data_IF_245920756342
#
_entry.id   IF_245920756342
#
_cell.length_a   1.000
_cell.length_b   1.000
_cell.length_c   1.000
_cell.angle_alpha   90.00
_cell.angle_beta   90.00
_cell.angle_gamma   90.00
#
_symmetry.space_group_name_H-M   'P 1'
#
loop_
_entity.id
_entity.type
_entity.pdbx_description
1 polymer ?
#
# COMPACT_ATOMS: atom_id res chain seq x y z
N UNK A 1 -32.83 -34.07 49.48
CA UNK A 1 -32.48 -32.38 50.16
C UNK A 1 -32.73 -31.61 49.14
N UNK A 2 -33.32 -30.95 49.63
CA UNK A 2 -33.99 -29.47 48.43
C UNK A 2 -33.65 -28.25 48.61
N UNK A 3 -32.63 -28.08 48.08
CA UNK A 3 -32.08 -26.89 48.06
C UNK A 3 -32.80 -25.51 47.82
N UNK A 4 -33.61 -24.69 49.04
CA UNK A 4 -34.20 -23.55 48.95
C UNK A 4 -33.73 -22.14 47.98
N UNK A 5 -34.40 -21.78 47.23
CA UNK A 5 -33.01 -20.68 46.44
C UNK A 5 -34.03 -19.55 46.79
N UNK A 6 -32.78 -18.34 47.63
CA UNK A 6 -33.46 -17.43 48.61
C UNK A 6 -33.41 -15.81 47.42
N UNK A 7 -34.51 -15.27 47.38
CA UNK A 7 -34.81 -14.04 46.31
C UNK A 7 -34.35 -13.16 47.42
N UNK A 8 -33.42 -12.68 46.68
CA UNK A 8 -33.15 -10.63 47.41
C UNK A 8 -33.90 -9.86 46.51
N UNK A 9 -34.69 -8.60 47.63
CA UNK A 9 -35.32 -7.28 47.05
C UNK A 9 -34.73 -6.51 46.27
N UNK A 10 -35.56 -6.39 45.02
CA UNK A 10 -34.87 -4.71 44.07
C UNK A 10 -34.89 -3.72 45.08
N UNK A 11 -33.88 -2.58 45.23
CA UNK A 11 -34.11 -1.51 45.71
C UNK A 11 -34.61 -0.39 44.55
N UNK A 12 -35.66 0.27 45.01
CA UNK A 12 -36.11 1.40 43.95
C UNK A 12 -34.81 2.69 44.17
N UNK A 13 -34.64 3.36 42.94
CA UNK A 13 -33.83 4.33 42.58
C UNK A 13 -34.51 5.46 43.18
N UNK A 14 -34.21 6.42 44.10
CA UNK A 14 -34.47 7.69 45.00
C UNK A 14 -34.85 8.83 43.65
N UNK A 15 -35.80 9.41 43.79
CA UNK A 15 -36.37 10.49 43.37
C UNK A 15 -35.68 11.59 43.51
N UNK A 16 -34.86 12.42 42.63
CA UNK A 16 -33.96 14.01 43.21
C UNK A 16 -35.11 14.84 42.34
N UNK A 17 -35.42 15.79 43.38
CA UNK A 17 -36.13 17.05 43.24
C UNK A 17 -35.73 18.15 42.71
N UNK A 18 -36.32 18.97 41.40
CA UNK A 18 -35.47 19.78 40.59
C UNK A 18 -34.62 21.15 41.25
N UNK A 19 -33.70 21.70 40.90
CA UNK A 19 -33.18 22.77 40.84
C UNK A 19 -33.68 24.14 40.52
N UNK A 20 -34.10 25.40 41.15
CA UNK A 20 -34.71 26.45 40.68
C UNK A 20 -33.68 26.98 39.73
N UNK A 21 -34.05 27.67 38.90
CA UNK A 21 -33.62 28.45 38.03
C UNK A 21 -33.68 30.46 38.13
N UNK A 22 -32.37 30.55 38.54
CA UNK A 22 -32.50 31.93 38.76
C UNK A 22 -31.79 32.98 37.10
N UNK A 23 -32.74 33.93 36.99
CA UNK A 23 -32.61 34.11 36.20
C UNK A 23 -31.58 35.74 36.13
N UNK A 24 -30.55 35.87 35.13
CA UNK A 24 -29.90 37.07 35.14
C UNK A 24 -29.25 37.55 33.52
N UNK A 25 -30.00 38.45 32.80
CA UNK A 25 -30.20 39.45 32.30
C UNK A 25 -28.80 39.19 30.81
N UNK A 26 -29.53 39.60 29.53
CA UNK A 26 -29.13 39.99 28.36
C UNK A 26 -28.23 41.30 28.34
N UNK A 27 -26.98 41.22 27.69
CA UNK A 27 -26.33 42.16 26.77
C UNK A 27 -26.21 42.01 25.95
N UNK A 28 -26.78 42.80 24.97
CA UNK A 28 -26.75 42.90 23.35
C UNK A 28 -25.04 42.88 22.67
N UNK A 29 -24.86 42.45 21.78
CA UNK A 29 -23.65 42.66 20.87
C UNK A 29 -23.38 41.43 19.49
N UNK A 30 -23.55 42.11 18.57
CA UNK A 30 -23.12 41.20 17.59
C UNK A 30 -22.18 41.82 16.37
N UNK A 31 -21.25 41.53 15.56
CA UNK A 31 -21.22 40.14 15.22
C UNK A 31 -19.43 40.33 14.54
N UNK A 32 -18.58 39.37 14.91
CA UNK A 32 -17.58 38.91 14.18
C UNK A 32 -17.61 37.32 13.57
N UNK A 33 -17.47 37.69 12.84
CA UNK A 33 -17.26 36.03 11.51
C UNK A 33 -16.32 36.33 11.50
N UNK A 34 -15.73 35.37 11.77
CA UNK A 34 -14.35 34.94 12.41
C UNK A 34 -14.52 33.48 11.41
N UNK A 35 -14.41 33.05 9.94
CA UNK A 35 -14.49 31.84 9.61
C UNK A 35 -13.27 30.96 9.78
N UNK A 36 -13.45 29.76 10.37
CA UNK A 36 -11.90 28.97 10.81
C UNK A 36 -11.85 28.87 9.13
N UNK A 37 -10.82 29.91 8.94
CA UNK A 37 -9.52 29.75 8.02
C UNK A 37 -9.03 28.51 8.16
N UNK A 38 -9.20 27.97 6.70
CA UNK A 38 -7.58 27.09 6.67
C UNK A 38 -6.46 27.83 7.00
N UNK A 39 -5.56 26.67 8.00
CA UNK A 39 -4.44 26.86 8.34
C UNK A 39 -3.61 26.74 7.05
N UNK A 40 -3.10 27.87 6.28
CA UNK A 40 -1.84 28.15 5.26
C UNK A 40 -1.02 27.39 6.19
N UNK A 41 -0.64 25.96 6.67
CA UNK A 41 1.12 25.87 6.76
C UNK A 41 1.92 26.63 6.52
N UNK A 42 2.47 28.00 6.51
CA UNK A 42 3.45 28.63 6.59
C UNK A 42 4.68 27.61 7.06
N UNK A 43 5.23 27.22 5.92
CA UNK A 43 6.69 26.78 6.02
C UNK A 43 7.80 28.01 6.83
N UNK A 44 7.96 27.37 8.12
CA UNK A 44 9.15 28.08 9.04
C UNK A 44 10.17 27.35 8.61
N UNK A 45 11.57 27.95 7.96
CA UNK A 45 11.82 27.58 7.13
C UNK A 45 13.22 27.69 8.79
N UNK A 46 13.14 27.94 9.93
CA UNK A 46 13.93 28.25 10.64
C UNK A 46 13.63 26.89 11.81
N UNK A 47 12.73 26.24 12.03
CA UNK A 47 12.26 24.99 12.42
C UNK A 47 14.13 24.03 12.39
N UNK A 48 14.60 23.26 13.52
CA UNK A 48 15.31 22.49 12.99
C UNK A 48 14.94 21.16 12.89
N UNK A 49 15.70 20.55 11.89
CA UNK A 49 15.13 18.97 11.35
C UNK A 49 15.37 18.25 12.79
N UNK A 50 13.72 17.78 13.16
CA UNK A 50 13.44 16.64 14.28
C UNK A 50 13.95 15.43 13.54
N UNK A 51 15.24 14.95 13.87
CA UNK A 51 16.16 13.67 13.92
C UNK A 51 15.37 12.70 14.32
N UNK A 52 14.40 12.16 14.21
CA UNK A 52 13.95 10.99 14.42
C UNK A 52 14.27 10.12 14.10
N UNK A 53 15.14 9.27 15.64
CA UNK A 53 16.12 7.82 14.83
C UNK A 53 15.41 6.75 13.95
N UNK A 54 16.18 6.40 13.20
CA UNK A 54 16.08 4.97 12.77
C UNK A 54 14.51 4.30 14.06
N UNK A 55 13.70 3.45 13.56
CA UNK A 55 13.06 2.24 13.98
C UNK A 55 13.80 1.35 14.58
N UNK A 56 13.71 0.98 15.91
CA UNK A 56 14.73 -0.10 16.48
C UNK A 56 14.91 -1.13 15.18
N UNK A 57 16.22 -1.61 15.38
CA UNK A 57 16.80 -2.46 14.58
C UNK A 57 16.43 -3.82 14.96
N UNK A 58 15.58 -4.93 14.65
CA UNK A 58 15.15 -6.37 14.46
C UNK A 58 16.31 -6.27 12.95
N UNK A 59 17.01 -7.68 13.21
CA UNK A 59 18.08 -7.89 12.18
C UNK A 59 17.72 -8.22 11.21
N UNK A 60 16.47 -9.15 10.78
CA UNK A 60 15.80 -9.62 9.71
C UNK A 60 14.18 -9.56 10.43
N UNK A 61 13.61 -9.52 9.24
CA UNK A 61 12.23 -10.14 9.49
C UNK A 61 11.19 -10.72 8.61
N UNK A 62 10.75 -12.15 8.20
CA UNK A 62 10.35 -13.28 7.92
C UNK A 62 9.72 -12.88 6.56
N UNK A 63 9.17 -11.61 6.59
CA UNK A 63 8.44 -11.25 5.20
C UNK A 63 8.15 -9.90 5.01
N UNK A 64 8.01 -9.52 3.65
CA UNK A 64 7.85 -8.17 3.75
C UNK A 64 6.70 -7.34 4.39
N UNK A 65 5.77 -8.17 4.08
CA UNK A 65 4.65 -7.67 5.13
C UNK A 65 5.10 -7.33 6.67
N UNK A 66 5.78 -8.10 7.55
CA UNK A 66 6.04 -7.74 8.69
C UNK A 66 6.95 -7.19 9.11
N UNK A 67 7.94 -6.41 8.00
CA UNK A 67 8.71 -5.53 7.74
C UNK A 67 8.03 -3.96 7.87
N UNK A 68 6.73 -4.25 7.05
CA UNK A 68 6.30 -2.86 6.95
C UNK A 68 4.95 -2.65 8.24
N UNK A 69 4.65 -3.77 8.64
CA UNK A 69 4.26 -3.85 10.16
C UNK A 69 4.61 -3.23 11.02
N UNK A 70 6.00 -3.56 10.97
CA UNK A 70 7.07 -3.06 12.28
C UNK A 70 7.67 -1.80 11.77
N UNK A 71 7.60 -1.15 10.67
CA UNK A 71 8.18 0.28 10.61
C UNK A 71 6.88 1.10 10.41
N UNK A 72 5.49 0.89 10.09
CA UNK A 72 4.11 0.96 10.51
C UNK A 72 3.85 1.68 11.76
N UNK A 73 3.75 -0.09 12.99
CA UNK A 73 3.72 0.83 14.31
C UNK A 73 4.82 1.76 14.76
N UNK A 74 5.93 1.63 14.25
CA UNK A 74 7.09 2.80 15.09
C UNK A 74 6.75 3.49 14.04
N UNK A 75 6.40 3.82 12.48
CA UNK A 75 5.56 5.76 12.64
C UNK A 75 4.60 6.25 13.61
N UNK A 76 3.81 5.29 14.08
CA UNK A 76 2.88 5.71 14.18
C UNK A 76 2.92 6.37 15.84
N UNK A 77 4.18 5.67 17.06
CA UNK A 77 4.79 5.73 18.14
C UNK A 77 5.08 7.62 17.80
N UNK A 78 5.71 7.59 16.29
CA UNK A 78 6.58 9.38 16.16
C UNK A 78 5.36 9.60 15.44
N UNK A 79 4.36 9.57 15.46
CA UNK A 79 2.69 10.25 14.79
C UNK A 79 3.32 11.05 13.47
N UNK A 80 4.15 9.36 12.26
CA UNK A 80 4.12 9.87 10.77
C UNK A 80 3.88 8.59 10.37
N UNK A 81 3.12 8.71 8.90
CA UNK A 81 2.50 7.84 8.02
C UNK A 81 3.54 7.10 7.18
N UNK A 82 4.21 6.22 7.07
CA UNK A 82 5.37 5.58 6.28
C UNK A 82 4.17 4.57 5.08
N UNK A 83 4.31 5.06 4.05
CA UNK A 83 3.70 4.37 2.71
C UNK A 83 4.47 3.57 1.73
N UNK A 84 4.62 2.78 0.97
CA UNK A 84 5.03 1.59 0.48
C UNK A 84 5.23 2.77 -1.22
N UNK A 85 6.40 3.42 -1.64
CA UNK A 85 6.39 4.18 -3.05
C UNK A 85 6.73 3.21 -3.82
N UNK A 86 7.81 2.45 -3.67
CA UNK A 86 8.37 1.21 -5.10
C UNK A 86 8.24 -0.13 -4.48
N UNK A 87 8.45 -1.18 -4.92
CA UNK A 87 8.76 -2.37 -4.70
C UNK A 87 9.51 -3.01 -6.29
N UNK A 88 10.70 -3.28 -5.93
CA UNK A 88 10.98 -3.58 -7.50
C UNK A 88 12.85 -4.80 -7.61
N UNK A 89 12.47 -5.43 -8.39
CA UNK A 89 14.15 -6.39 -8.40
C UNK A 89 15.21 -5.79 -9.07
N UNK A 90 16.60 -5.78 -7.79
CA UNK A 90 17.37 -5.19 -8.12
C UNK A 90 19.01 -6.20 -7.64
N UNK A 91 19.15 -6.40 -9.25
CA UNK A 91 20.47 -7.88 -8.91
C UNK A 91 19.85 -9.21 -8.17
N UNK A 92 18.83 -9.57 -8.48
CA UNK A 92 18.43 -10.80 -8.24
C UNK A 92 17.87 -10.41 -6.82
N UNK A 93 17.76 -9.56 -6.05
CA UNK A 93 17.30 -9.32 -4.80
C UNK A 93 16.60 -7.96 -5.17
N UNK A 94 15.08 -8.31 -4.15
CA UNK A 94 13.64 -8.01 -3.79
C UNK A 94 14.07 -6.91 -2.80
N UNK A 95 13.75 -5.33 -3.44
CA UNK A 95 13.45 -3.98 -2.81
C UNK A 95 12.33 -3.68 -2.76
N UNK A 96 12.30 -3.01 -1.51
CA UNK A 96 11.26 -2.11 -1.33
C UNK A 96 11.72 -0.83 -0.42
N UNK A 97 11.07 0.44 -1.08
CA UNK A 97 11.32 1.89 -0.88
C UNK A 97 9.97 2.38 0.28
N UNK A 98 9.86 2.81 1.55
CA UNK A 98 9.29 3.28 1.95
C UNK A 98 9.57 4.57 2.24
N UNK A 99 8.50 5.42 2.05
CA UNK A 99 9.05 6.67 2.20
C UNK A 99 7.23 7.89 2.93
N UNK A 100 7.72 8.70 4.00
CA UNK A 100 6.81 9.39 4.60
C UNK A 100 5.67 9.73 3.14
N UNK A 101 4.19 9.71 4.14
CA UNK A 101 3.19 10.07 2.91
C UNK A 101 3.25 11.77 2.51
N UNK A 102 3.76 12.09 3.47
CA UNK A 102 4.03 13.87 2.96
C UNK A 102 5.34 13.42 1.65
N UNK A 103 5.88 13.06 1.46
CA UNK A 103 6.85 12.98 0.60
C UNK A 103 6.34 13.17 -1.05
N UNK A 104 6.90 13.39 -2.01
CA UNK A 104 6.82 13.86 -3.40
C UNK A 104 5.56 15.02 -3.59
N UNK A 105 6.15 15.89 -5.01
CA UNK A 105 5.67 16.63 -5.09
C UNK A 105 4.25 16.30 -5.73
N UNK A 106 3.15 17.31 -5.14
CA UNK A 106 1.68 17.07 -5.75
C UNK A 106 2.15 17.25 -7.65
N UNK A 107 1.61 16.27 -8.31
CA UNK A 107 1.64 16.33 -9.97
C UNK A 107 -0.06 16.18 -9.80
N UNK A 108 -0.29 17.45 -10.31
CA UNK A 108 -1.83 17.41 -10.88
C UNK A 108 -1.59 16.42 -12.04
N UNK A 109 -2.63 15.51 -12.08
CA UNK A 109 -3.26 14.85 -13.66
C UNK A 109 -3.42 15.14 -14.26
N UNK A 110 -2.93 15.99 -14.85
CA UNK A 110 -3.74 16.74 -16.64
C UNK A 110 -4.17 15.78 -17.78
N UNK A 111 -5.63 15.55 -17.74
CA UNK A 111 -5.94 14.48 -18.48
C UNK A 111 -5.82 14.93 -20.08
N UNK A 112 -6.20 14.63 -21.14
CA UNK A 112 -5.52 14.80 -22.32
C UNK A 112 -6.69 15.44 -22.61
N UNK A 113 -6.16 16.92 -23.05
CA UNK A 113 -7.01 18.13 -23.08
C UNK A 113 -8.10 18.88 -22.36
N UNK A 114 -7.51 18.98 -21.07
CA UNK A 114 -7.71 19.63 -20.01
C UNK A 114 -7.11 21.17 -19.88
N UNK A 115 -7.67 21.91 -19.86
CA UNK A 115 -6.76 23.33 -19.73
C UNK A 115 -7.53 23.52 -18.14
N UNK A 116 -8.42 23.10 -17.31
CA UNK A 116 -8.49 23.86 -16.56
C UNK A 116 -8.35 22.78 -15.26
N UNK A 117 -7.26 23.37 -14.23
CA UNK A 117 -6.93 22.75 -13.27
C UNK A 117 -7.57 22.61 -12.52
N UNK A 118 -8.53 21.45 -11.75
CA UNK A 118 -8.91 21.93 -10.28
C UNK A 118 -8.35 22.00 -9.64
N UNK A 119 -8.36 23.45 -8.64
CA UNK A 119 -7.32 23.55 -7.91
C UNK A 119 -8.20 22.89 -6.78
N UNK A 120 -7.38 21.94 -6.78
CA UNK A 120 -7.46 20.85 -5.36
C UNK A 120 -7.16 21.45 -3.90
N UNK A 121 -7.82 21.57 -3.12
CA UNK A 121 -7.43 21.96 -1.70
C UNK A 121 -6.00 21.28 -1.46
N UNK A 122 -4.87 21.77 -1.49
CA UNK A 122 -3.34 22.06 -1.28
C UNK A 122 -3.63 20.71 -0.38
N UNK A 123 -2.82 19.92 -1.34
CA UNK A 123 -1.97 18.35 -0.72
C UNK A 123 -1.73 18.81 0.59
N UNK A 124 -1.52 18.20 1.61
CA UNK A 124 -0.73 17.84 2.34
C UNK A 124 0.36 17.47 2.07
N UNK A 125 0.89 17.43 1.29
CA UNK A 125 2.57 16.96 0.96
C UNK A 125 3.62 17.97 0.69
N UNK A 126 4.97 17.82 1.25
CA UNK A 126 6.07 19.05 1.90
C UNK A 126 7.04 18.62 1.22
N UNK A 127 6.91 17.86 -0.07
CA UNK A 127 8.22 16.94 -0.19
C UNK A 127 9.04 16.77 0.85
N UNK A 128 8.45 15.74 1.70
CA UNK A 128 9.50 14.98 2.90
C UNK A 128 10.21 14.18 2.32
N UNK A 129 11.89 14.63 2.60
CA UNK A 129 13.20 13.78 2.00
C UNK A 129 12.82 12.78 2.82
N UNK A 130 12.61 12.00 3.82
CA UNK A 130 12.38 10.89 4.97
C UNK A 130 12.11 9.50 4.12
N UNK A 131 13.09 8.68 3.66
CA UNK A 131 13.11 7.47 3.40
C UNK A 131 13.96 6.47 3.85
N UNK A 132 13.31 5.05 3.75
CA UNK A 132 13.73 3.73 4.14
C UNK A 132 13.83 2.74 2.82
N UNK A 133 15.14 2.45 2.95
CA UNK A 133 15.13 1.65 1.68
C UNK A 133 14.95 -0.06 2.41
N UNK A 134 14.31 -0.81 1.80
CA UNK A 134 14.26 -2.16 2.49
C UNK A 134 14.74 -3.08 1.57
N UNK A 135 15.26 -4.54 1.76
CA UNK A 135 16.15 -5.37 0.64
C UNK A 135 16.03 -6.63 1.47
N UNK A 136 15.65 -7.70 0.79
CA UNK A 136 15.77 -8.95 0.81
C UNK A 136 17.05 -9.75 0.31
N UNK A 137 17.55 -9.99 2.03
CA UNK A 137 18.92 -10.00 2.05
C UNK A 137 18.73 -11.41 1.80
N UNK A 138 17.86 -12.38 2.02
CA UNK A 138 17.79 -13.87 1.22
C UNK A 138 17.79 -14.45 0.30
N UNK A 139 17.58 -16.04 -0.52
CA UNK A 139 16.98 -16.20 -1.70
C UNK A 139 15.87 -15.37 -1.58
N UNK A 140 14.92 -15.45 -2.69
CA UNK A 140 13.86 -15.03 -2.84
C UNK A 140 12.91 -15.95 -1.84
N UNK A 141 13.08 -17.07 -2.06
CA UNK A 141 12.76 -17.99 -1.56
C UNK A 141 12.58 -17.96 0.26
N UNK A 142 13.67 -17.50 0.75
CA UNK A 142 14.26 -17.40 2.10
C UNK A 142 13.27 -16.37 2.44
N UNK A 143 13.09 -14.96 2.14
CA UNK A 143 12.18 -14.26 2.74
C UNK A 143 12.87 -13.53 3.24
N UNK A 144 14.20 -13.69 3.80
CA UNK A 144 14.74 -12.53 4.95
C UNK A 144 15.00 -11.02 4.48
N UNK A 145 13.96 -10.39 4.93
CA UNK A 145 13.74 -8.62 4.82
C UNK A 145 14.71 -7.74 5.84
N UNK A 146 15.33 -6.97 5.73
CA UNK A 146 16.16 -6.23 6.31
C UNK A 146 15.94 -4.76 5.50
N UNK A 147 15.85 -3.86 6.02
CA UNK A 147 16.53 -2.37 6.10
C UNK A 147 17.23 -1.71 6.15
N UNK A 148 18.23 -0.56 5.45
CA UNK A 148 19.31 -0.08 5.43
C UNK A 148 18.34 1.50 6.58
N UNK A 149 19.05 2.15 7.36
CA UNK A 149 18.62 2.73 8.47
C UNK A 149 19.04 4.18 7.79
N UNK A 150 18.16 4.97 7.48
CA UNK A 150 17.71 6.36 7.42
C UNK A 150 19.21 7.10 7.20
N UNK A 151 19.89 7.68 6.74
CA UNK A 151 21.18 8.74 7.19
C UNK A 151 21.34 10.10 6.21
N UNK A 152 22.00 10.98 7.40
CA UNK A 152 21.74 12.38 6.23
C UNK A 152 20.21 13.07 6.14
N UNK A 153 20.36 13.75 5.01
CA UNK A 153 18.75 14.28 4.53
C UNK A 153 17.56 13.44 4.47
N UNK A 154 18.04 11.94 4.47
CA UNK A 154 16.69 10.89 4.48
C UNK A 154 16.19 10.52 6.04
N UNK A 155 17.22 10.94 6.63
CA UNK A 155 16.36 10.62 8.20
C UNK A 155 15.67 11.74 8.76
N UNK A 156 15.70 12.67 7.91
CA UNK A 156 14.77 13.93 8.64
C UNK A 156 13.26 14.31 7.95
N UNK A 157 12.47 14.51 8.70
CA UNK A 157 11.06 15.21 8.49
C UNK A 157 11.09 16.95 8.62
N UNK A 158 10.72 17.07 7.29
CA UNK A 158 10.80 18.78 7.16
C UNK A 158 8.78 19.48 7.36
N UNK A 159 8.53 18.55 8.45
CA UNK A 159 7.31 18.94 8.84
C UNK A 159 6.90 18.12 10.02
N UNK A 160 6.08 19.05 10.78
CA UNK A 160 5.50 18.37 12.16
C UNK A 160 4.79 16.91 12.12
N UNK A 161 4.78 16.59 13.35
CA UNK A 161 3.69 15.20 13.78
C UNK A 161 2.72 15.15 12.95
N UNK A 162 2.43 14.11 12.43
CA UNK A 162 1.24 14.41 11.87
C UNK A 162 -0.42 14.19 12.87
N UNK A 163 -1.29 14.88 12.60
CA UNK A 163 -2.53 14.35 13.77
C UNK A 163 -3.29 13.14 13.00
N UNK A 164 -3.52 12.14 13.63
CA UNK A 164 -3.91 11.12 13.14
C UNK A 164 -5.95 11.50 12.38
N UNK A 165 -6.56 12.38 13.21
CA UNK A 165 -7.71 13.19 13.16
C UNK A 165 -7.89 13.76 11.43
N UNK A 166 -6.38 14.46 11.81
CA UNK A 166 -6.32 15.28 10.00
C UNK A 166 -5.72 14.44 8.98
N UNK A 167 -5.16 13.64 9.24
CA UNK A 167 -4.23 12.80 8.17
C UNK A 167 -4.60 11.44 8.23
N UNK A 168 -5.60 11.11 6.78
CA UNK A 168 -6.70 9.80 6.61
C UNK A 168 -5.61 8.92 6.13
N UNK A 169 -4.26 9.20 5.57
CA UNK A 169 -3.47 7.57 5.58
C UNK A 169 -2.67 7.02 6.77
N UNK A 170 -2.95 8.25 7.81
CA UNK A 170 -2.44 7.87 9.30
C UNK A 170 -3.38 6.84 9.81
N UNK A 171 -4.73 7.27 10.34
CA UNK A 171 -5.98 6.54 10.69
C UNK A 171 -5.68 4.96 9.52
N UNK A 172 -5.74 5.32 8.39
CA UNK A 172 -5.51 3.66 7.85
C UNK A 172 -4.55 2.97 7.95
N UNK A 173 -3.64 3.31 8.21
CA UNK A 173 -2.72 2.42 9.20
C UNK A 173 -2.70 2.30 10.66
N UNK A 174 -3.38 3.07 11.27
CA UNK A 174 -4.13 2.65 12.92
C UNK A 174 -4.97 2.05 12.73
N UNK A 175 -6.03 1.70 11.82
CA UNK A 175 -7.17 0.92 11.80
C UNK A 175 -6.07 -0.45 11.47
N UNK A 176 -5.72 -0.87 10.05
CA UNK A 176 -4.68 -1.81 10.02
C UNK A 176 -4.24 -2.49 10.65
N UNK A 177 -3.50 -2.10 11.92
CA UNK A 177 -2.56 -2.71 13.20
C UNK A 177 -3.42 -3.09 14.40
N UNK A 178 -5.10 -2.89 13.79
CA UNK A 178 -5.93 -3.17 14.94
C UNK A 178 -7.12 -4.11 14.45
N UNK A 179 -7.00 -5.20 13.47
CA UNK A 179 -8.17 -5.98 13.11
C UNK A 179 -9.33 -5.99 14.04
N UNK A 180 -9.54 -6.28 15.34
CA UNK A 180 -10.81 -6.00 16.21
C UNK A 180 -11.40 -5.03 15.35
N UNK A 181 -10.80 -3.38 15.16
CA UNK A 181 -11.93 -2.53 14.41
C UNK A 181 -12.74 -3.07 13.48
N UNK A 182 -11.78 -3.53 11.99
CA UNK A 182 -12.81 -4.14 11.16
C UNK A 182 -13.99 -5.02 11.64
N UNK A 183 -13.25 -5.96 12.55
CA UNK A 183 -14.72 -6.82 12.64
C UNK A 183 -15.67 -5.99 13.60
N UNK A 184 -15.66 -5.36 14.62
CA UNK A 184 -16.11 -4.71 15.39
C UNK A 184 -17.01 -3.58 14.52
N UNK A 185 -16.49 -2.53 13.58
CA UNK A 185 -17.09 -1.94 12.26
C UNK A 185 -18.46 -3.16 11.57
N UNK A 186 -17.94 -4.14 11.10
CA UNK A 186 -18.57 -5.06 10.69
C UNK A 186 -19.97 -5.46 11.62
N UNK A 187 -19.85 -5.54 12.45
CA UNK A 187 -20.76 -6.18 13.69
C UNK A 187 -21.96 -4.94 13.80
N UNK A 188 -20.98 -3.94 14.03
CA UNK A 188 -22.16 -2.52 14.50
C UNK A 188 -23.17 -2.07 13.08
N UNK A 189 -22.44 -2.39 11.68
CA UNK A 189 -22.63 -2.13 10.95
C UNK A 189 -24.13 -2.79 10.70
N UNK A 190 -23.22 -4.47 10.87
CA UNK A 190 -24.58 -5.47 10.30
C UNK A 190 -25.84 -5.40 11.84
N UNK A 191 -25.81 -4.90 12.80
CA UNK A 191 -26.56 -4.26 13.94
C UNK A 191 -27.97 -3.14 12.97
N UNK A 192 -27.04 -2.70 12.11
CA UNK A 192 -27.80 -1.01 11.54
C UNK A 192 -27.21 0.59 12.23
N UNK A 193 -26.27 -0.07 12.93
CA UNK A 193 -25.94 1.18 13.61
C UNK A 193 -25.82 2.48 12.84
N UNK A 194 -26.26 3.77 12.89
CA UNK A 194 -25.72 5.06 12.32
C UNK A 194 -24.44 4.73 12.24
N UNK A 195 -23.69 5.47 11.24
CA UNK A 195 -22.05 5.79 11.36
C UNK A 195 -21.17 7.12 12.39
N UNK A 196 -22.36 8.01 12.38
CA UNK A 196 -21.62 8.92 13.82
C UNK A 196 -21.97 7.52 15.03
N UNK A 197 -22.57 6.91 15.58
CA UNK A 197 -22.66 6.07 16.55
C UNK A 197 -21.89 4.87 16.41
N UNK A 198 -21.36 4.63 15.35
CA UNK A 198 -20.41 3.47 15.26
C UNK A 198 -18.72 4.49 15.84
N UNK A 199 -18.37 5.39 15.25
CA UNK A 199 -17.72 6.31 15.46
C UNK A 199 -17.38 6.38 17.32
N UNK A 200 -18.62 7.25 17.73
CA UNK A 200 -18.25 7.28 19.19
C UNK A 200 -18.05 5.56 19.77
N UNK A 201 -18.63 4.20 19.55
CA UNK A 201 -18.30 3.51 19.94
C UNK A 201 -16.79 3.05 19.68
N UNK A 202 -16.42 3.14 18.75
CA UNK A 202 -15.14 2.96 18.35
C UNK A 202 -13.80 3.60 19.12
N UNK A 203 -14.29 5.36 19.34
CA UNK A 203 -13.68 6.02 20.43
C UNK A 203 -13.71 5.50 21.87
N UNK A 204 -14.72 4.66 22.05
CA UNK A 204 -14.52 3.93 23.04
C UNK A 204 -13.49 2.97 23.53
N UNK A 205 -13.76 2.13 22.57
CA UNK A 205 -12.99 1.07 22.66
C UNK A 205 -11.58 1.08 21.87
N UNK A 206 -11.27 1.63 21.72
CA UNK A 206 -9.60 2.35 20.45
C UNK A 206 -9.24 3.80 20.60
N UNK A 207 -9.39 4.41 21.61
CA UNK A 207 -9.10 5.77 21.66
C UNK A 207 -8.14 6.41 20.87
N UNK A 208 -7.03 5.43 20.54
CA UNK A 208 -5.92 5.84 19.32
C UNK A 208 -6.26 5.95 18.18
N UNK A 209 -7.33 5.31 17.93
CA UNK A 209 -7.99 5.39 16.54
C UNK A 209 -8.70 6.59 15.97
N UNK A 210 -8.99 7.16 15.95
CA UNK A 210 -9.00 8.90 15.69
C UNK A 210 -10.23 8.67 14.34
N UNK A 211 -10.56 7.23 14.06
CA UNK A 211 -11.55 7.35 13.25
C UNK A 211 -12.59 8.72 12.84
N UNK A 212 -13.18 8.76 11.51
CA UNK A 212 -14.19 9.79 11.20
C UNK A 212 -15.04 9.32 10.84
N UNK A 213 -16.03 10.09 11.17
CA UNK A 213 -17.73 9.26 9.88
C UNK A 213 -17.07 8.83 8.81
N UNK A 214 -16.54 9.22 7.46
CA UNK A 214 -15.80 9.55 6.19
C UNK A 214 -15.34 8.03 6.17
N UNK A 215 -14.70 7.35 6.97
CA UNK A 215 -13.80 6.66 7.41
C UNK A 215 -14.90 5.27 7.10
N UNK A 216 -15.25 5.30 8.67
CA UNK A 216 -16.80 4.43 8.83
C UNK A 216 -17.77 4.61 7.32
N UNK A 217 -17.69 5.12 6.80
CA UNK A 217 -18.82 5.39 5.27
C UNK A 217 -18.26 4.68 4.16
N UNK A 218 -16.67 4.96 3.93
CA UNK A 218 -15.91 4.17 3.27
C UNK A 218 -15.83 2.81 3.60
N UNK A 219 -16.01 2.26 4.61
CA UNK A 219 -15.90 0.63 5.14
C UNK A 219 -17.31 -0.09 4.89
N UNK A 220 -18.47 1.33 4.97
CA UNK A 220 -19.65 0.56 4.92
C UNK A 220 -19.73 0.17 3.09
N UNK A 221 -19.17 1.72 2.72
CA UNK A 221 -19.47 0.91 0.77
C UNK A 221 -18.91 -0.40 0.41
N UNK A 222 -17.20 -0.78 1.11
CA UNK A 222 -16.23 -1.82 0.68
C UNK A 222 -16.85 -2.64 0.88
N UNK A 223 -17.84 -2.80 2.30
CA UNK A 223 -18.71 -4.12 2.54
C UNK A 223 -19.79 -4.40 2.51
N UNK A 224 -20.76 -3.50 1.53
CA UNK A 224 -21.39 -3.69 0.80
C UNK A 224 -21.14 -4.15 -0.58
N UNK A 225 -20.14 -3.45 -1.19
CA UNK A 225 -19.94 -3.61 -2.12
C UNK A 225 -19.15 -5.61 -2.30
N UNK A 226 -18.58 -6.16 -1.42
CA UNK A 226 -17.92 -7.16 -0.84
C UNK A 226 -19.45 -8.43 -0.94
N UNK A 227 -19.98 -7.56 0.00
CA UNK A 227 -21.85 -8.60 0.43
C UNK A 227 -22.28 -9.00 -1.43
N UNK A 228 -22.08 -8.29 -2.00
CA UNK A 228 -23.10 -8.03 -3.54
C UNK A 228 -22.06 -9.06 -3.93
N UNK A 229 -20.45 -9.09 -4.04
CA UNK A 229 -20.15 -9.71 -5.23
C UNK A 229 -20.03 -10.85 -4.48
N UNK A 230 -20.16 -11.41 -3.33
CA UNK A 230 -20.36 -13.00 -2.99
C UNK A 230 -21.55 -13.61 -3.06
N UNK A 231 -22.85 -12.53 -2.77
CA UNK A 231 -24.14 -12.54 -3.07
C UNK A 231 -24.58 -12.96 -5.01
N UNK A 232 -23.62 -12.36 -6.34
CA UNK A 232 -23.16 -12.88 -7.06
C UNK A 232 -22.65 -13.55 -7.59
N UNK A 233 -22.03 -14.82 -6.41
CA UNK A 233 -20.98 -15.97 -6.88
C UNK A 233 -19.63 -15.79 -7.34
N UNK A 234 -19.33 -14.22 -7.85
CA UNK A 234 -17.85 -13.37 -7.84
C UNK A 234 -17.02 -13.79 -6.87
N UNK A 235 -16.20 -14.99 -6.58
CA UNK A 235 -14.97 -15.03 -5.88
C UNK A 235 -14.35 -14.04 -5.85
N UNK A 236 -14.60 -13.22 -4.84
CA UNK A 236 -13.65 -11.84 -4.93
C UNK A 236 -11.96 -12.31 -5.32
N UNK A 237 -11.55 -11.54 -6.45
CA UNK A 237 -10.55 -11.53 -6.94
C UNK A 237 -9.69 -10.95 -5.35
N UNK A 238 -8.37 -11.30 -5.33
CA UNK A 238 -7.93 -11.11 -3.87
C UNK A 238 -7.37 -9.63 -3.59
N UNK A 239 -8.16 -9.30 -2.21
CA UNK A 239 -8.70 -8.47 -1.52
C UNK A 239 -7.62 -7.47 -1.51
N UNK A 240 -6.30 -7.62 -1.41
CA UNK A 240 -5.25 -6.83 -1.34
C UNK A 240 -4.32 -6.85 -2.71
N UNK A 241 -3.96 -5.68 -2.67
CA UNK A 241 -2.73 -4.85 -3.63
C UNK A 241 -1.34 -6.12 -2.99
N UNK A 242 -1.21 -6.55 -1.91
CA UNK A 242 -0.11 -7.49 -1.50
C UNK A 242 -0.59 -8.49 -1.82
N UNK A 243 -1.76 -9.31 -2.22
CA UNK A 243 -2.19 -10.81 -2.06
C UNK A 243 -2.10 -10.59 -3.47
N UNK A 244 -2.82 -9.80 -4.78
CA UNK A 244 -2.51 -9.55 -5.71
C UNK A 244 -1.07 -9.53 -6.12
N UNK A 245 -0.47 -9.12 -5.39
CA UNK A 245 1.10 -9.00 -5.66
C UNK A 245 2.06 -10.06 -5.41
N UNK A 246 1.64 -10.88 -4.55
CA UNK A 246 2.51 -12.22 -4.02
C UNK A 246 1.71 -13.07 -4.93
N UNK A 247 0.23 -13.21 -5.18
CA UNK A 247 -0.58 -14.02 -6.71
C UNK A 247 0.39 -13.77 -7.74
N UNK A 248 0.86 -12.54 -7.87
CA UNK A 248 2.23 -12.06 -9.18
C UNK A 248 3.15 -12.25 -8.99
N UNK A 249 3.82 -12.14 -7.92
CA UNK A 249 5.17 -12.51 -7.73
C UNK A 249 5.53 -13.94 -8.06
N UNK A 250 4.66 -14.84 -7.45
CA UNK A 250 4.48 -16.24 -7.83
C UNK A 250 4.15 -16.47 -9.51
N UNK A 251 3.81 -15.47 -10.01
CA UNK A 251 3.40 -15.52 -11.48
C UNK A 251 4.81 -15.17 -12.52
N UNK A 252 5.29 -14.63 -11.75
CA UNK A 252 6.47 -13.98 -12.95
C UNK A 252 7.80 -14.37 -11.95
N UNK A 253 7.56 -15.87 -12.14
CA UNK A 253 9.34 -16.64 -11.09
C UNK A 253 9.24 -17.56 -12.11
N UNK A 254 9.21 -17.79 -12.82
CA UNK A 254 9.49 -19.55 -13.60
C UNK A 254 10.00 -19.55 -14.67
N UNK A 255 9.73 -18.15 -15.66
CA UNK A 255 10.59 -18.46 -17.00
C UNK A 255 11.69 -17.67 -17.58
N UNK A 256 12.27 -16.93 -16.73
CA UNK A 256 13.00 -15.56 -17.23
C UNK A 256 14.62 -16.62 -17.27
N UNK A 257 14.50 -17.66 -19.04
CA UNK A 257 15.57 -17.98 -19.33
C UNK A 257 16.17 -16.87 -19.79
N UNK A 258 17.79 -17.24 -19.32
CA UNK A 258 18.63 -16.00 -19.97
C UNK A 258 19.14 -15.75 -21.25
N UNK A 259 18.25 -14.74 -21.67
CA UNK A 259 18.53 -14.24 -23.15
C UNK A 259 19.28 -12.89 -22.54
N UNK A 260 20.41 -13.16 -22.53
CA UNK A 260 21.77 -12.47 -22.01
C UNK A 260 22.83 -12.91 -23.26
N UNK A 261 22.24 -12.38 -24.34
CA UNK A 261 22.94 -12.39 -25.83
C UNK A 261 23.40 -10.64 -25.74
N UNK A 262 24.66 -10.96 -26.03
CA UNK A 262 25.85 -9.81 -25.84
C UNK A 262 25.53 -8.92 -27.02
N UNK A 263 25.35 -7.89 -26.47
CA UNK A 263 25.39 -6.59 -27.72
C UNK A 263 26.36 -6.08 -26.92
N UNK A 264 27.59 -6.41 -27.44
CA UNK A 264 29.05 -5.52 -27.20
C UNK A 264 28.91 -4.39 -28.10
N UNK A 265 28.53 -3.15 -27.30
CA UNK A 265 29.14 -1.51 -28.06
C UNK A 265 29.90 -1.35 -26.59
N UNK A 266 31.32 -1.55 -27.29
CA UNK A 266 32.32 -0.60 -27.60
C UNK A 266 32.07 0.75 -27.96
N UNK A 267 31.97 1.44 -27.02
CA UNK A 267 32.09 3.36 -27.48
C UNK A 267 32.73 3.68 -26.69
N UNK A 268 33.99 3.36 -27.13
CA UNK A 268 35.48 4.03 -27.35
C UNK A 268 34.51 5.81 -27.59
N UNK A 269 34.80 6.59 -26.73
CA UNK A 269 34.89 7.75 -27.49
C UNK A 269 35.45 8.79 -26.33
N UNK A 270 36.12 9.77 -25.53
CA UNK A 270 37.02 10.60 -25.83
C UNK A 270 36.52 12.20 -25.52
N UNK A 271 36.22 12.45 -24.49
CA UNK A 271 36.99 13.75 -23.98
C UNK A 271 36.07 14.86 -25.29
N UNK A 272 35.41 15.77 -24.75
CA UNK A 272 34.86 17.23 -24.60
C UNK A 272 34.79 18.40 -23.65
N UNK A 273 36.08 18.82 -23.44
CA UNK A 273 36.22 20.02 -22.75
C UNK A 273 36.48 21.02 -23.46
N UNK A 274 35.61 22.22 -24.19
CA UNK A 274 35.78 23.56 -23.99
C UNK A 274 36.12 24.22 -25.65
N UNK A 275 35.43 25.28 -25.63
CA UNK A 275 35.42 26.37 -26.33
C UNK A 275 35.62 26.40 -27.80
N UNK A 276 34.06 28.01 -28.21
CA UNK A 276 34.63 28.29 -28.47
C UNK A 276 33.93 28.97 -30.71
N UNK A 277 33.00 29.43 -30.56
CA UNK A 277 32.86 30.95 -31.66
C UNK A 277 33.25 30.05 -33.39
N UNK A 278 32.34 30.90 -34.11
CA UNK A 278 32.23 31.39 -35.17
C UNK A 278 31.39 30.59 -36.49
N UNK A 279 30.33 31.21 -37.26
CA UNK A 279 30.30 31.69 -38.26
C UNK A 279 30.75 30.74 -39.93
N UNK A 280 29.54 30.28 -40.25
CA UNK A 280 29.46 30.19 -41.60
C UNK A 280 27.85 29.09 -42.18
N UNK A 281 27.60 29.79 -42.68
CA UNK A 281 27.18 30.33 -44.00
C UNK A 281 27.01 29.26 -44.88
N UNK A 282 26.23 28.70 -45.66
CA UNK A 282 25.89 28.06 -47.02
C UNK A 282 26.46 26.68 -47.22
N UNK A 283 25.51 25.42 -47.47
CA UNK A 283 25.65 24.79 -48.29
C UNK A 283 23.93 23.96 -48.90
N UNK A 284 22.95 24.07 -49.39
CA UNK A 284 21.53 23.52 -49.40
C UNK A 284 22.30 22.35 -50.45
N UNK A 285 22.72 21.36 -49.57
CA UNK A 285 22.79 20.08 -50.98
C UNK A 285 21.89 19.27 -50.53
N UNK A 286 21.31 18.77 -51.94
CA UNK A 286 19.78 18.00 -52.17
C UNK A 286 20.82 16.73 -52.29
N UNK A 287 20.11 15.94 -51.10
CA UNK A 287 20.31 14.38 -51.46
C UNK A 287 19.74 13.87 -52.27
N UNK A 288 20.00 13.33 -53.17
CA UNK A 288 19.09 12.87 -54.59
C UNK A 288 18.97 11.42 -54.40
N UNK A 289 17.64 11.12 -53.50
CA UNK A 289 17.25 9.42 -53.45
C UNK A 289 17.58 8.65 -54.26
N UNK A 290 18.79 7.58 -54.67
CA UNK A 290 18.64 6.98 -55.68
C UNK A 290 17.01 6.20 -55.61
N UNK A 291 16.29 5.76 -56.78
CA UNK A 291 15.44 4.83 -56.96
C UNK A 291 15.54 3.81 -56.91
N UNK A 292 16.55 3.07 -56.26
CA UNK A 292 16.97 1.78 -56.40
C UNK A 292 16.63 1.09 -55.41
N UNK A 293 16.97 1.57 -54.05
CA UNK A 293 16.66 1.86 -52.76
C UNK A 293 15.28 1.28 -52.43
N UNK A 294 14.15 1.73 -52.96
CA UNK A 294 12.44 1.48 -53.00
C UNK A 294 12.11 0.02 -52.98
N UNK A 295 13.04 -1.12 -54.03
CA UNK A 295 12.26 -2.24 -54.44
C UNK A 295 12.13 -3.35 -52.94
N UNK A 296 13.73 -3.53 -52.31
CA UNK A 296 13.68 -3.98 -50.99
C UNK A 296 12.80 -3.75 -50.19
N UNK A 297 12.24 -2.74 -49.93
CA UNK A 297 11.54 -2.83 -48.64
C UNK A 297 9.96 -3.43 -49.05
N UNK A 298 9.58 -3.89 -50.18
CA UNK A 298 8.17 -4.09 -50.10
C UNK A 298 7.88 -5.63 -50.09
N UNK A 299 9.36 -6.63 -49.80
CA UNK A 299 8.92 -7.73 -49.53
C UNK A 299 9.04 -8.20 -48.24
N UNK A 300 9.29 -7.45 -47.28
CA UNK A 300 9.09 -8.25 -45.83
C UNK A 300 7.98 -7.61 -45.33
N UNK A 301 7.24 -6.97 -46.13
CA UNK A 301 5.56 -6.57 -45.33
C UNK A 301 4.83 -7.47 -46.07
N UNK A 302 4.62 -8.74 -46.41
CA UNK A 302 3.69 -9.86 -46.73
C UNK A 302 3.73 -10.51 -45.48
N UNK A 303 3.54 -9.68 -44.21
CA UNK A 303 3.04 -10.63 -43.08
C UNK A 303 1.57 -10.88 -43.18
N UNK A 304 1.06 -12.01 -43.63
CA UNK A 304 -0.12 -12.86 -43.65
C UNK A 304 -0.91 -12.54 -42.82
N UNK A 305 -2.21 -11.10 -42.93
CA UNK A 305 -2.78 -11.20 -42.34
C UNK A 305 -3.57 -11.94 -41.27
N UNK A 306 -3.61 -12.75 -40.58
CA UNK A 306 -4.01 -13.50 -39.51
C UNK A 306 -5.45 -12.81 -39.62
N UNK A 307 -6.18 -13.53 -39.75
CA UNK A 307 -8.21 -12.97 -40.00
C UNK A 307 -8.22 -12.94 -38.28
N UNK A 308 -9.02 -11.82 -37.70
CA UNK A 308 -9.29 -12.28 -36.42
C UNK A 308 -9.35 -13.23 -35.89
N UNK A 309 -10.55 -14.13 -36.60
CA UNK A 309 -10.62 -15.73 -36.71
C UNK A 309 -9.60 -16.49 -35.90
N UNK A 310 -8.23 -16.08 -36.41
CA UNK A 310 -7.06 -17.04 -36.13
C UNK A 310 -6.45 -16.79 -34.75
N UNK A 311 -6.20 -15.22 -34.75
CA UNK A 311 -6.35 -14.62 -33.17
C UNK A 311 -6.24 -14.65 -32.41
N UNK A 312 -7.77 -15.05 -32.19
CA UNK A 312 -8.55 -15.74 -31.23
C UNK A 312 -8.31 -16.75 -30.52
N UNK A 313 -8.39 -17.72 -31.38
CA UNK A 313 -8.10 -19.12 -31.48
C UNK A 313 -6.56 -19.51 -30.67
N UNK A 314 -5.75 -18.30 -31.50
CA UNK A 314 -4.35 -18.82 -30.60
C UNK A 314 -4.15 -18.19 -28.97
N UNK A 315 -5.00 -17.11 -28.92
CA UNK A 315 -5.02 -17.09 -27.40
C UNK A 315 -5.72 -17.68 -26.58
N UNK A 316 -6.91 -18.73 -27.32
CA UNK A 316 -7.47 -19.46 -26.30
C UNK A 316 -6.94 -21.08 -26.35
N UNK A 317 -5.84 -21.15 -27.18
CA UNK A 317 -4.45 -22.10 -26.83
C UNK A 317 -3.79 -21.55 -25.87
N UNK A 318 -2.88 -20.41 -26.09
CA UNK A 318 -2.00 -19.87 -24.50
C UNK A 318 -3.13 -19.96 -23.49
N UNK A 319 -4.27 -19.71 -23.36
CA UNK A 319 -4.99 -19.19 -21.93
C UNK A 319 -5.55 -21.15 -21.79
N UNK A 320 -5.54 -21.98 -22.33
CA UNK A 320 -5.50 -23.36 -22.52
C UNK A 320 -4.13 -24.05 -21.58
N UNK A 321 -3.32 -23.78 -22.24
CA UNK A 321 -1.87 -24.25 -21.84
C UNK A 321 -1.59 -23.42 -20.27
N UNK A 322 -1.75 -22.17 -20.26
CA UNK A 322 -1.51 -21.36 -18.86
C UNK A 322 -2.06 -22.45 -17.60
N UNK A 323 -3.75 -22.99 -17.56
CA UNK A 323 -4.91 -23.48 -17.19
C UNK A 323 -4.13 -24.82 -16.94
N UNK A 324 -3.62 -25.38 -17.72
CA UNK A 324 -2.56 -26.88 -17.78
C UNK A 324 -1.50 -26.81 -16.77
N UNK A 325 -0.62 -25.74 -17.17
CA UNK A 325 0.44 -25.04 -15.91
C UNK A 325 0.08 -24.78 -14.37
N UNK A 326 -0.75 -23.82 -14.50
CA UNK A 326 -1.55 -23.75 -13.35
C UNK A 326 -1.77 -24.78 -12.18
N UNK A 327 -2.72 -26.42 -13.38
CA UNK A 327 -2.88 -27.41 -12.35
C UNK A 327 -1.36 -28.35 -12.11
N UNK A 328 -0.69 -28.35 -12.93
CA UNK A 328 0.57 -28.50 -12.29
C UNK A 328 1.23 -27.74 -11.39
N UNK A 329 1.37 -26.93 -11.15
CA UNK A 329 2.05 -25.70 -9.83
C UNK A 329 0.89 -26.23 -8.96
N UNK A 330 -0.11 -26.29 -8.84
CA UNK A 330 -1.08 -26.93 -7.86
C UNK A 330 -0.54 -28.06 -7.48
N UNK A 331 -0.26 -29.04 -8.34
CA UNK A 331 -0.30 -30.42 -8.08
C UNK A 331 0.64 -30.83 -7.24
N UNK A 332 1.95 -29.79 -7.25
CA UNK A 332 3.29 -30.15 -7.03
C UNK A 332 3.37 -29.93 -5.48
N UNK A 333 2.51 -28.44 -5.61
CA UNK A 333 2.09 -27.96 -3.91
C UNK A 333 1.69 -28.64 -3.11
N UNK A 334 0.30 -29.12 -3.32
CA UNK A 334 0.29 -30.37 -2.77
C UNK A 334 0.79 -31.68 -2.46
N UNK A 335 1.83 -31.90 -3.68
CA UNK A 335 2.82 -32.68 -2.93
C UNK A 335 3.68 -32.54 -2.40
N UNK A 336 4.29 -30.94 -1.71
CA UNK A 336 5.34 -30.61 -0.88
C UNK A 336 4.30 -30.38 0.22
N UNK A 337 3.77 -30.31 0.69
CA UNK A 337 2.15 -30.20 1.66
C UNK A 337 2.18 -31.67 2.47
N UNK A 338 2.36 -32.82 1.11
CA UNK A 338 1.97 -33.95 1.87
C UNK A 338 3.39 -34.35 2.45
N UNK A 339 4.20 -34.57 1.99
CA UNK A 339 5.36 -34.82 2.39
C UNK A 339 5.86 -33.83 3.73
N UNK A 340 5.55 -33.10 3.51
CA UNK A 340 5.65 -32.02 5.38
C UNK A 340 4.75 -32.79 6.25
N UNK A 341 3.45 -32.82 5.77
CA UNK A 341 2.55 -33.49 6.59
C UNK A 341 2.98 -35.19 7.16
N UNK A 342 3.80 -35.82 6.63
CA UNK A 342 4.47 -37.46 6.47
C UNK A 342 5.47 -36.92 7.76
N UNK A 343 6.34 -36.16 7.19
CA UNK A 343 7.69 -35.64 8.47
C UNK A 343 7.24 -35.15 9.90
N UNK A 344 6.00 -34.45 9.62
CA UNK A 344 5.33 -34.05 10.85
C UNK A 344 4.69 -35.27 11.73
N UNK A 345 4.04 -36.29 11.27
CA UNK A 345 3.71 -37.79 11.49
C UNK A 345 4.81 -38.64 12.05
N UNK A 346 5.50 -38.43 11.18
CA UNK A 346 6.81 -39.50 11.85
C UNK A 346 7.69 -38.43 12.86
N UNK A 347 8.09 -37.54 13.11
CA UNK A 347 8.24 -36.78 14.03
C UNK A 347 7.50 -36.77 15.85
N UNK A 348 6.17 -36.89 15.42
CA UNK A 348 5.49 -37.31 16.66
C UNK A 348 5.31 -38.30 16.60
N UNK A 349 5.81 -39.62 15.85
CA UNK A 349 5.66 -40.94 16.00
C UNK A 349 7.29 -40.90 17.58
N UNK A 350 8.20 -40.63 16.60
CA UNK A 350 9.52 -40.71 17.54
C UNK A 350 9.19 -40.25 18.61
N UNK A 351 8.88 -38.57 18.88
CA UNK A 351 8.27 -37.80 20.50
C UNK A 351 7.50 -38.82 20.96
N UNK A 352 6.57 -39.63 20.72
CA UNK A 352 5.59 -40.76 21.36
C UNK A 352 6.40 -41.71 21.97
N UNK A 353 7.19 -42.36 20.92
CA UNK A 353 8.01 -43.71 21.65
C UNK A 353 8.88 -43.16 22.55
N UNK A 354 9.73 -41.94 22.29
CA UNK A 354 10.69 -41.24 23.38
C UNK A 354 9.70 -40.81 24.70
N UNK A 355 8.35 -40.86 24.57
CA UNK A 355 7.80 -40.93 26.03
C UNK A 355 7.47 -42.37 26.71
N UNK A 356 7.40 -43.13 25.94
CA UNK A 356 7.16 -44.39 26.21
C UNK A 356 8.15 -44.91 26.89
N UNK A 357 9.29 -44.52 26.84
CA UNK A 357 10.58 -45.07 27.44
C UNK A 357 11.29 -44.43 28.85
N UNK A 358 10.54 -43.21 29.08
CA UNK A 358 9.97 -42.52 30.34
C UNK A 358 9.47 -43.33 31.18
#
# INVERSE_FOLDING_TARGET
MQAAVQVQPLLQPQNQAPTPILPTQALAGPPSSASPNDSVIVHDPSLPPLSHGAPPPLPYYSTHKLLLEAMQAWSITHSFALITTKSYLHRKNQRALFSCSCADRYQPKLGPGKTLYRITPKTKRTECPYRISALNVGTPLDGKWTYIAPTGVSATHNHPPLNPRNHAILRAIHRRLHPEIDLLMEQLLKEGMPPRDIVKRLEERFPECQLTTTDVNNFKTQFVAKARDEAAGRVGAPESISEQREFMADYCGADGEDNNDNDDHSNDEDSYSQLNVADNSMVAGEKRVRPEDTLAYNETNKRSKSTPADESHRRLEEANERVKEAKKMVERSIAILRAREAEARAIAAEVKAWAQLK
#
